data_IF_092276387088
#
_entry.id   IF_092276387088
#
_cell.length_a   1.000
_cell.length_b   1.000
_cell.length_c   1.000
_cell.angle_alpha   90.00
_cell.angle_beta   90.00
_cell.angle_gamma   90.00
#
_symmetry.space_group_name_H-M   'P 1'
#
loop_
_entity.id
_entity.type
_entity.pdbx_description
1 polymer ?
#
# COMPACT_ATOMS: atom_id res chain seq x y z
N UNK A 1 -15.45 10.12 -14.59
CA UNK A 1 -14.60 10.83 -13.18
C UNK A 1 -13.32 9.87 -13.28
N UNK A 2 -12.64 10.83 -13.89
CA UNK A 2 -10.87 10.57 -14.43
C UNK A 2 -9.80 10.88 -13.23
N UNK A 3 -10.23 10.21 -11.99
CA UNK A 3 -9.15 10.76 -11.20
C UNK A 3 -8.28 9.40 -11.52
N UNK A 4 -7.40 9.30 -12.36
CA UNK A 4 -6.35 8.43 -13.05
C UNK A 4 -5.33 8.51 -11.83
N UNK A 5 -5.21 7.41 -10.71
CA UNK A 5 -3.87 7.29 -10.71
C UNK A 5 -2.67 7.02 -11.23
N UNK A 6 -1.86 7.79 -11.57
CA UNK A 6 -0.88 7.58 -12.56
C UNK A 6 -0.04 6.49 -11.86
N UNK A 7 0.57 5.04 -11.76
CA UNK A 7 1.49 4.83 -11.41
C UNK A 7 2.61 5.67 -11.21
N UNK A 8 3.05 5.53 -10.18
CA UNK A 8 4.54 6.58 -9.33
C UNK A 8 5.46 6.12 -10.53
N UNK A 9 6.47 6.83 -11.14
CA UNK A 9 7.16 6.39 -11.62
C UNK A 9 8.66 5.91 -11.05
N UNK A 10 8.73 5.09 -11.41
CA UNK A 10 9.74 4.22 -9.96
C UNK A 10 10.65 4.56 -8.85
N UNK A 11 10.08 4.04 -7.69
CA UNK A 11 10.60 5.16 -6.88
C UNK A 11 9.64 6.49 -6.33
N UNK A 12 8.45 7.14 -6.68
CA UNK A 12 7.92 8.16 -6.35
C UNK A 12 6.70 7.48 -5.76
N UNK A 13 6.40 8.28 -4.11
CA UNK A 13 5.27 8.31 -3.40
C UNK A 13 4.32 8.48 -4.20
N UNK A 14 3.26 7.56 -3.75
CA UNK A 14 1.94 7.41 -3.96
C UNK A 14 1.01 9.12 -3.77
N UNK A 15 1.29 10.22 -4.71
CA UNK A 15 0.58 11.13 -4.29
C UNK A 15 -0.58 11.56 -3.69
N UNK A 16 -1.43 12.04 -2.88
CA UNK A 16 -2.11 11.90 -1.87
C UNK A 16 -2.38 13.26 -1.82
N UNK A 17 -3.30 14.32 -1.93
CA UNK A 17 -3.68 15.51 -1.35
C UNK A 17 -3.52 15.42 0.34
N UNK A 18 -2.58 15.57 0.38
CA UNK A 18 -1.35 15.68 2.12
C UNK A 18 -2.30 16.69 3.10
N UNK A 19 -2.96 17.41 3.14
CA UNK A 19 -3.57 18.50 4.05
C UNK A 19 -5.10 17.82 4.80
N UNK A 20 -5.22 16.40 4.40
CA UNK A 20 -6.02 15.73 5.19
C UNK A 20 -6.15 14.31 5.37
N UNK A 21 -4.97 13.87 5.04
CA UNK A 21 -4.40 12.17 5.01
C UNK A 21 -3.83 11.75 6.47
N UNK A 22 -4.76 10.41 7.13
CA UNK A 22 -4.33 10.28 8.36
C UNK A 22 -3.19 9.52 8.27
N UNK A 23 -2.97 9.50 9.44
CA UNK A 23 -1.03 8.82 9.66
C UNK A 23 -1.41 6.86 8.92
N UNK A 24 -2.80 6.26 9.06
CA UNK A 24 -2.86 5.37 8.45
C UNK A 24 -2.82 4.86 7.01
N UNK A 25 -3.90 5.85 6.28
CA UNK A 25 -3.91 6.33 4.91
C UNK A 25 -2.28 6.55 4.06
N UNK A 26 -1.26 7.17 4.94
CA UNK A 26 0.17 7.71 4.78
C UNK A 26 0.69 6.12 4.54
N UNK A 27 0.27 5.31 5.57
CA UNK A 27 0.89 3.75 5.99
C UNK A 27 1.13 2.81 4.66
N UNK A 28 -0.81 2.63 4.41
CA UNK A 28 -1.38 2.49 3.60
C UNK A 28 -0.58 2.77 2.22
N UNK A 29 -0.49 4.34 1.70
CA UNK A 29 0.05 3.98 0.54
C UNK A 29 1.77 3.88 1.22
N UNK A 30 2.83 4.05 1.62
CA UNK A 30 3.60 3.23 2.16
C UNK A 30 3.96 1.90 1.22
N UNK A 31 3.01 0.85 1.83
CA UNK A 31 2.74 -0.37 1.28
C UNK A 31 2.39 -0.34 0.19
N UNK A 32 1.72 0.28 -0.82
CA UNK A 32 1.52 0.18 -2.44
C UNK A 32 2.62 0.53 -2.85
N UNK A 33 3.65 1.86 -2.35
CA UNK A 33 4.55 2.24 -3.31
C UNK A 33 5.30 1.48 -3.05
N UNK A 34 6.86 0.62 -2.19
CA UNK A 34 7.27 -0.64 -1.56
C UNK A 34 6.62 -1.43 -2.21
N UNK A 35 5.35 -2.34 -2.08
CA UNK A 35 4.74 -3.15 -3.20
C UNK A 35 5.43 -3.08 -4.68
N UNK A 36 4.82 -1.85 -5.47
CA UNK A 36 5.14 -1.20 -6.59
C UNK A 36 6.76 -1.52 -6.91
N UNK A 37 7.53 -1.39 -6.05
CA UNK A 37 8.95 -1.26 -6.27
C UNK A 37 9.56 -2.55 -6.51
N UNK A 38 9.05 -3.53 -5.50
CA UNK A 38 9.34 -4.99 -5.27
C UNK A 38 9.13 -6.17 -6.40
N UNK A 39 7.87 -5.22 -7.02
CA UNK A 39 7.16 -5.91 -8.34
C UNK A 39 8.00 -5.43 -9.44
N UNK A 40 8.48 -4.46 -9.52
CA UNK A 40 9.08 -3.37 -10.66
C UNK A 40 10.80 -3.54 -10.80
N UNK A 41 11.86 -4.12 -9.41
CA UNK A 41 12.65 -4.56 -9.45
C UNK A 41 13.27 -5.63 -8.77
N UNK A 42 12.29 -6.79 -8.59
CA UNK A 42 12.28 -7.83 -7.65
C UNK A 42 13.43 -7.78 -6.34
N UNK A 43 12.94 -6.96 -5.68
CA UNK A 43 14.16 -6.42 -4.43
C UNK A 43 13.27 -7.16 -3.10
N UNK A 44 14.20 -7.22 -2.51
CA UNK A 44 13.86 -8.28 -0.99
C UNK A 44 12.81 -7.05 -0.74
N UNK A 45 11.78 -7.43 0.53
CA UNK A 45 10.61 -6.65 1.18
C UNK A 45 11.59 -6.02 2.11
N UNK A 46 12.50 -6.22 2.94
CA UNK A 46 12.65 -5.00 3.97
C UNK A 46 14.07 -4.65 3.13
N UNK A 47 14.51 -4.50 2.50
CA UNK A 47 15.56 -3.91 2.13
C UNK A 47 14.79 -2.93 0.95
N UNK A 48 13.42 -2.99 0.22
CA UNK A 48 12.62 -1.89 -0.17
C UNK A 48 11.80 -1.13 0.82
N UNK A 49 11.74 -1.74 2.00
CA UNK A 49 11.40 -0.89 3.17
C UNK A 49 12.44 -0.09 4.21
N UNK A 50 13.64 -0.80 3.96
CA UNK A 50 14.67 0.30 4.65
C UNK A 50 15.04 1.38 3.97
N UNK A 51 15.04 1.12 2.67
CA UNK A 51 15.29 2.24 1.19
C UNK A 51 14.14 3.15 1.43
N UNK A 52 13.17 2.89 1.11
CA UNK A 52 11.76 3.79 1.49
C UNK A 52 11.73 4.62 3.00
N UNK A 53 12.28 3.80 3.52
CA UNK A 53 12.11 4.73 4.89
C UNK A 53 13.55 5.77 5.65
N UNK A 54 14.40 5.25 4.48
CA UNK A 54 15.55 6.50 4.45
C UNK A 54 15.57 7.61 3.62
N UNK A 55 14.84 7.71 2.52
CA UNK A 55 14.05 8.55 1.83
C UNK A 55 13.02 9.54 2.49
N UNK A 56 12.34 8.76 3.58
CA UNK A 56 11.67 9.49 4.07
C UNK A 56 11.27 10.36 5.42
N UNK A 57 11.31 11.23 5.20
CA UNK A 57 11.79 11.94 6.94
C UNK A 57 10.78 11.79 7.82
N UNK A 58 9.23 11.38 7.27
CA UNK A 58 7.79 11.33 7.83
C UNK A 58 8.11 10.61 9.40
N UNK A 59 8.77 9.44 9.45
CA UNK A 59 8.61 8.33 10.39
C UNK A 59 9.64 7.91 11.64
N UNK A 60 10.48 9.63 11.73
CA UNK A 60 11.80 9.67 12.08
C UNK A 60 11.41 9.33 13.74
N UNK A 61 11.32 8.49 15.12
CA UNK A 61 10.99 7.63 15.79
C UNK A 61 10.30 6.82 16.31
N UNK A 62 9.55 6.28 15.38
CA UNK A 62 8.42 5.21 15.10
C UNK A 62 8.92 4.16 14.94
N UNK A 63 9.74 3.37 16.21
CA UNK A 63 10.23 2.10 16.29
C UNK A 63 10.13 0.93 15.47
N UNK A 64 8.34 1.00 15.29
CA UNK A 64 7.58 -0.22 14.90
C UNK A 64 7.42 0.12 13.63
N UNK A 65 7.63 1.19 12.71
CA UNK A 65 7.45 1.62 11.94
C UNK A 65 7.60 0.32 10.62
N UNK A 66 8.41 0.12 10.64
CA UNK A 66 9.68 -1.19 9.68
C UNK A 66 8.61 -2.05 9.75
N UNK A 67 9.01 -3.25 11.00
CA UNK A 67 8.40 -4.51 10.93
C UNK A 67 6.86 -4.07 10.59
N UNK A 68 6.00 -3.15 10.77
CA UNK A 68 4.74 -2.93 10.22
C UNK A 68 4.99 -3.12 8.84
N UNK A 69 5.13 -2.40 8.31
CA UNK A 69 6.04 -1.90 7.17
C UNK A 69 5.86 -2.86 6.34
N UNK A 70 7.06 -4.26 6.57
CA UNK A 70 7.28 -5.23 5.95
C UNK A 70 6.45 -6.32 6.38
N UNK A 71 5.63 -6.52 6.97
CA UNK A 71 4.41 -7.44 8.03
C UNK A 71 3.00 -6.89 6.41
N UNK A 72 2.95 -5.67 5.98
CA UNK A 72 1.83 -5.10 5.56
C UNK A 72 1.87 -5.46 3.57
N UNK A 73 3.87 -5.32 3.54
CA UNK A 73 4.01 -5.60 2.05
C UNK A 73 4.37 -6.92 1.74
N UNK A 74 4.26 -7.75 3.05
CA UNK A 74 4.56 -9.24 2.87
C UNK A 74 2.73 -9.86 2.28
N UNK A 75 2.10 -9.27 2.92
CA UNK A 75 0.51 -9.62 2.79
C UNK A 75 0.13 -8.81 1.71
N UNK A 76 -0.06 -8.27 1.29
CA UNK A 76 -0.01 -7.32 -0.16
C UNK A 76 0.37 -8.07 -0.98
N UNK A 77 1.89 -8.65 -0.93
CA UNK A 77 2.09 -9.35 -2.56
C UNK A 77 1.78 -10.59 -2.26
N UNK A 78 1.57 -11.13 -1.08
CA UNK A 78 0.69 -12.83 -1.26
C UNK A 78 -0.71 -12.78 -1.67
N UNK A 79 -1.48 -11.53 -1.40
CA UNK A 79 -2.62 -11.28 -2.28
C UNK A 79 -2.37 -10.68 -3.83
N UNK A 80 -1.70 -9.78 -4.01
CA UNK A 80 -1.43 -10.06 -5.62
C UNK A 80 -1.08 -11.38 -6.27
N UNK A 81 -0.10 -12.13 -5.56
CA UNK A 81 0.13 -13.63 -5.78
C UNK A 81 -0.77 -14.53 -6.69
N UNK A 82 -1.88 -14.19 -5.44
CA UNK A 82 -3.21 -14.66 -5.66
C UNK A 82 -3.63 -14.58 -6.37
N UNK A 83 -4.14 -13.42 -7.04
CA UNK A 83 -4.91 -12.59 -8.19
C UNK A 83 -4.33 -12.56 -9.34
N UNK A 84 -2.86 -12.59 -9.28
CA UNK A 84 -2.56 -12.85 -10.74
C UNK A 84 -2.52 -14.39 -11.39
N UNK A 85 -2.65 -13.82 -12.72
CA UNK A 85 -2.80 -14.79 -13.59
C UNK A 85 -1.86 -14.93 -14.98
N UNK A 86 -2.40 -15.98 -15.98
CA UNK A 86 -1.66 -15.64 -17.19
C UNK A 86 -2.02 -14.60 -18.08
N UNK A 87 -3.32 -14.24 -17.46
CA UNK A 87 -3.77 -12.97 -18.58
C UNK A 87 -3.77 -11.79 -17.80
N UNK A 88 -3.08 -11.62 -16.28
CA UNK A 88 -3.36 -10.34 -15.29
C UNK A 88 -2.06 -10.72 -14.75
N UNK A 89 -1.20 -10.02 -15.12
CA UNK A 89 -0.26 -9.40 -14.20
C UNK A 89 -0.08 -9.02 -13.08
N UNK A 90 1.03 -8.91 -12.46
CA UNK A 90 1.18 -8.22 -10.71
C UNK A 90 1.06 -7.12 -10.97
N UNK A 91 1.75 -6.61 -11.64
CA UNK A 91 1.50 -5.06 -11.91
C UNK A 91 0.22 -4.54 -12.32
N UNK A 92 -0.42 -5.26 -13.20
CA UNK A 92 -1.87 -4.84 -13.18
C UNK A 92 -2.66 -5.22 -12.11
N UNK A 93 -2.63 -6.61 -11.49
CA UNK A 93 -3.49 -6.45 -9.94
C UNK A 93 -3.45 -5.34 -9.27
N UNK A 94 -1.84 -4.63 -8.75
CA UNK A 94 -1.42 -4.04 -7.64
C UNK A 94 -1.99 -2.43 -8.60
N UNK A 95 -2.26 -2.09 -9.70
CA UNK A 95 -2.90 -0.72 -10.58
C UNK A 95 -4.17 -0.82 -10.03
N UNK A 96 -4.95 -1.72 -10.40
CA UNK A 96 -6.24 -2.10 -9.87
C UNK A 96 -6.83 -1.94 -8.22
N UNK A 97 -5.94 -2.43 -7.80
CA UNK A 97 -5.84 -2.17 -6.34
C UNK A 97 -5.77 -1.03 -5.62
N UNK A 98 -4.63 -0.57 -6.29
CA UNK A 98 -4.15 1.30 -5.37
C UNK A 98 -5.70 1.85 -6.07
N UNK A 99 -6.22 1.56 -7.36
CA UNK A 99 -7.71 1.99 -8.04
C UNK A 99 -8.67 2.20 -6.81
N UNK A 100 -8.82 1.12 -6.52
CA UNK A 100 -10.04 1.01 -6.01
C UNK A 100 -9.64 1.32 -4.61
N UNK A 101 -8.23 1.51 -3.92
CA UNK A 101 -8.63 1.71 -2.37
C UNK A 101 -8.22 3.83 -2.78
N UNK A 102 -7.86 4.56 -3.61
CA UNK A 102 -8.01 5.81 -3.55
C UNK A 102 -9.82 5.90 -4.10
N UNK A 103 -10.44 5.23 -4.41
CA UNK A 103 -11.59 5.59 -4.48
C UNK A 103 -12.48 5.05 -3.29
N UNK A 104 -11.90 4.30 -2.18
CA UNK A 104 -12.64 4.01 -1.23
C UNK A 104 -12.68 5.25 -0.08
N UNK A 105 -14.12 5.59 0.43
CA UNK A 105 -14.51 6.81 1.28
C UNK A 105 -13.57 6.60 2.56
N UNK A 106 -13.91 7.27 3.17
CA UNK A 106 -13.09 7.36 4.89
C UNK A 106 -13.62 5.74 5.58
N UNK A 107 -14.82 5.82 5.40
CA UNK A 107 -15.43 4.74 6.54
C UNK A 107 -15.38 2.53 5.95
N UNK A 108 -15.03 3.31 3.98
CA UNK A 108 -14.22 2.17 4.02
C UNK A 108 -13.05 1.66 4.12
N UNK A 109 -12.22 2.70 4.22
CA UNK A 109 -10.71 2.82 4.93
C UNK A 109 -10.80 2.05 6.25
N UNK A 110 -11.32 2.53 7.43
CA UNK A 110 -11.04 2.60 8.13
C UNK A 110 -11.68 1.37 8.94
N UNK A 111 -11.16 0.30 9.88
CA UNK A 111 -12.08 -0.83 10.91
C UNK A 111 -12.20 0.21 11.89
N UNK A 112 -14.16 0.10 11.85
CA UNK A 112 -14.44 0.96 12.85
C UNK A 112 -14.23 0.44 13.88
N UNK A 113 -12.86 0.43 15.19
CA UNK A 113 -12.52 -0.46 16.28
C UNK A 113 -11.63 1.10 16.97
N UNK A 114 -11.11 1.12 18.49
CA UNK A 114 -10.43 1.61 18.68
C UNK A 114 -9.66 1.11 19.36
N UNK A 115 -9.11 -0.33 18.65
CA UNK A 115 -8.54 -1.61 19.04
C UNK A 115 -8.04 -2.11 17.81
N UNK A 116 -7.97 -1.95 16.82
CA UNK A 116 -7.48 -1.96 15.72
C UNK A 116 -6.05 -1.72 15.55
N UNK A 117 -5.11 -2.62 15.06
CA UNK A 117 -3.84 -2.19 14.98
C UNK A 117 -3.22 -2.09 13.54
N UNK A 118 -2.45 -1.11 13.66
CA UNK A 118 -1.80 -0.53 12.05
C UNK A 118 -1.65 -1.47 11.46
N UNK A 119 -0.75 -2.81 11.79
CA UNK A 119 -1.45 -3.93 10.45
C UNK A 119 -2.55 -4.47 10.43
N UNK A 120 -3.51 -4.99 11.58
CA UNK A 120 -5.00 -4.98 11.25
C UNK A 120 -5.59 -4.03 10.44
N UNK A 121 -5.68 -2.71 10.19
CA UNK A 121 -6.13 -1.44 9.81
C UNK A 121 -5.60 -1.81 8.25
N UNK A 122 -4.04 -1.89 7.80
CA UNK A 122 -3.83 -1.97 6.67
C UNK A 122 -4.02 -3.33 6.11
N UNK A 123 -3.81 -4.46 6.78
CA UNK A 123 -4.30 -5.71 5.70
C UNK A 123 -6.15 -5.68 5.70
N UNK A 124 -6.69 -5.06 6.41
CA UNK A 124 -8.27 -4.69 6.40
C UNK A 124 -8.42 -4.03 5.00
N UNK A 125 -7.50 -3.05 4.55
CA UNK A 125 -7.66 -2.09 3.97
C UNK A 125 -7.26 -2.67 2.27
N UNK A 126 -5.98 -3.69 2.43
CA UNK A 126 -5.69 -4.29 1.45
C UNK A 126 -6.53 -5.33 0.98
N UNK A 127 -6.93 -6.46 1.86
CA UNK A 127 -8.33 -6.82 1.42
C UNK A 127 -9.33 -6.43 1.02
N UNK A 128 -9.96 -5.26 1.13
CA UNK A 128 -10.99 -4.59 0.96
C UNK A 128 -11.09 -4.10 -0.61
N UNK A 129 -9.52 -2.97 -0.94
CA UNK A 129 -9.33 -3.09 -2.03
C UNK A 129 -9.15 -4.44 -3.24
N UNK A 130 -8.68 -5.13 -2.56
CA UNK A 130 -8.68 -6.57 -3.59
C UNK A 130 -9.94 -6.92 -3.96
N UNK A 131 -10.88 -7.27 -2.92
CA UNK A 131 -12.66 -7.08 -3.57
C UNK A 131 -12.65 -6.21 -4.53
N UNK A 132 -12.28 -5.29 -4.29
CA UNK A 132 -13.02 -4.19 -4.67
C UNK A 132 -12.66 -3.81 -6.35
N UNK A 133 -11.59 -4.69 -6.78
CA UNK A 133 -11.14 -4.58 -8.03
C UNK A 133 -11.33 -5.58 -8.84
N UNK A 134 -12.47 -6.18 -8.99
CA UNK A 134 -13.40 -7.06 -9.57
C UNK A 134 -14.37 -6.35 -10.64
#
# INVERSE_FOLDING_TARGET
MDGLWKRPAAGRPIDIPWDHASTQDRFDAAVFTITSRIIERNTRVDIAVADHLSAASTWTGDLYVSPDLIICVADCLRIIDGLASDTRSRASVLDAMVGAWTGMGPSQKRLDQKAATRIQSCVGTIRRAAALQG
#
